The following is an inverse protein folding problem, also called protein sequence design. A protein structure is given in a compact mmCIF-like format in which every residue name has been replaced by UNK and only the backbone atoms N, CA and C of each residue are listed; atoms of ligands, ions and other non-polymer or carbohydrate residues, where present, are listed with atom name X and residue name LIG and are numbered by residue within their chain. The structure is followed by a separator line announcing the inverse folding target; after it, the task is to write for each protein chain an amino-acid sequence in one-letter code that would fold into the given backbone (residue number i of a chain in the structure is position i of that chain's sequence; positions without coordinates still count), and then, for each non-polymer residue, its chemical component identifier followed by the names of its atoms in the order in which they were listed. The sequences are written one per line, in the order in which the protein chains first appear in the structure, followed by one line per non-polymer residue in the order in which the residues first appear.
data_IF_610632321371
#
_entry.id   IF_610632321371
#
_cell.length_a   1.000
_cell.length_b   1.000
_cell.length_c   1.000
_cell.angle_alpha   90.00
_cell.angle_beta   90.00
_cell.angle_gamma   90.00
#
_symmetry.space_group_name_H-M   'P 1'
#
loop_
_entity.id
_entity.type
_entity.pdbx_description
1 polymer ?
#
# COMPACT_ATOMS: atom_id res chain seq x y z
N UNK A 1 -40.59 -2.72 -40.43
CA UNK A 1 -40.55 -2.75 -39.10
C UNK A 1 -39.47 -3.85 -38.50
N UNK A 2 -39.12 -4.91 -39.37
CA UNK A 2 -37.85 -6.08 -38.49
C UNK A 2 -36.67 -5.52 -38.95
N UNK A 3 -36.53 -4.40 -39.96
CA UNK A 3 -34.96 -3.98 -40.01
C UNK A 3 -35.02 -2.73 -38.99
N UNK A 4 -35.65 -2.22 -38.59
CA UNK A 4 -35.74 -1.56 -37.52
C UNK A 4 -34.93 -1.51 -35.92
N UNK A 5 -35.57 -2.93 -35.97
CA UNK A 5 -35.21 -3.67 -34.24
C UNK A 5 -34.14 -4.51 -34.52
N UNK A 6 -33.70 -4.95 -35.79
CA UNK A 6 -32.13 -5.41 -36.20
C UNK A 6 -30.79 -4.38 -35.93
N UNK A 7 -31.27 -2.82 -35.55
CA UNK A 7 -30.57 -1.60 -36.27
C UNK A 7 -30.47 -1.63 -34.47
N UNK A 8 -31.41 -1.61 -33.05
CA UNK A 8 -31.98 -1.34 -32.25
C UNK A 8 -30.84 -2.27 -31.42
N UNK A 9 -30.90 -3.45 -31.76
CA UNK A 9 -29.88 -4.51 -31.07
C UNK A 9 -28.44 -4.23 -30.74
N UNK A 10 -27.67 -3.99 -31.49
CA UNK A 10 -26.59 -3.38 -31.87
C UNK A 10 -25.98 -2.24 -30.61
N UNK A 11 -27.28 -1.43 -30.89
CA UNK A 11 -27.23 -0.10 -29.53
C UNK A 11 -27.12 -0.31 -28.54
N UNK A 12 -27.84 -1.38 -28.62
CA UNK A 12 -28.34 -1.78 -26.79
C UNK A 12 -26.90 -2.43 -26.27
N UNK A 13 -26.11 -3.48 -27.07
CA UNK A 13 -24.95 -4.11 -26.66
C UNK A 13 -24.37 -3.18 -26.65
N UNK A 14 -23.90 -1.79 -27.65
CA UNK A 14 -22.93 -1.40 -27.31
C UNK A 14 -23.13 -0.18 -25.79
N UNK A 15 -24.24 0.12 -25.94
CA UNK A 15 -25.23 0.93 -24.44
C UNK A 15 -24.30 0.26 -23.43
N UNK A 16 -25.00 -1.18 -23.13
CA UNK A 16 -24.23 -2.23 -22.13
C UNK A 16 -23.18 -2.63 -21.87
N UNK A 17 -22.26 -2.71 -22.97
CA UNK A 17 -20.82 -2.51 -22.85
C UNK A 17 -20.40 -1.38 -22.49
N UNK A 18 -20.79 -0.52 -22.36
CA UNK A 18 -20.17 0.92 -22.45
C UNK A 18 -20.32 1.10 -20.55
N UNK A 19 -21.61 0.78 -20.67
CA UNK A 19 -21.62 0.75 -19.04
C UNK A 19 -21.37 -0.03 -17.79
N UNK A 20 -21.23 -1.22 -18.46
CA UNK A 20 -20.58 -1.94 -17.95
C UNK A 20 -18.83 -1.62 -17.05
N UNK A 21 -18.44 -1.09 -18.57
CA UNK A 21 -16.81 -0.61 -18.47
C UNK A 21 -16.64 0.63 -17.25
N UNK A 22 -17.68 1.58 -18.00
CA UNK A 22 -17.90 2.66 -16.60
C UNK A 22 -18.14 2.24 -15.15
N UNK A 23 -19.09 1.02 -15.14
CA UNK A 23 -19.38 0.55 -13.51
C UNK A 23 -17.76 0.02 -13.00
N UNK A 24 -17.08 -0.72 -13.98
CA UNK A 24 -15.86 -1.15 -12.85
C UNK A 24 -15.19 -0.63 -12.98
N UNK A 25 -14.75 0.50 -13.80
CA UNK A 25 -13.85 1.81 -13.63
C UNK A 25 -13.58 2.69 -12.49
N UNK A 26 -15.44 2.70 -11.85
CA UNK A 26 -16.24 3.66 -10.70
C UNK A 26 -15.63 2.91 -9.82
N UNK A 27 -15.99 1.31 -9.03
CA UNK A 27 -15.69 0.71 -8.47
C UNK A 27 -13.77 0.91 -8.42
N UNK A 28 -13.34 0.92 -9.06
CA UNK A 28 -11.28 0.57 -8.68
C UNK A 28 -11.43 2.20 -8.26
N UNK A 29 -11.70 3.50 -8.99
CA UNK A 29 -11.68 4.70 -8.63
C UNK A 29 -12.33 4.88 -6.91
N UNK A 30 -13.02 4.51 -6.51
CA UNK A 30 -13.83 4.84 -5.23
C UNK A 30 -12.93 3.76 -4.05
N UNK A 31 -12.10 2.71 -4.68
CA UNK A 31 -11.07 1.58 -3.58
C UNK A 31 -9.97 2.63 -3.92
N UNK A 32 -9.83 3.48 -5.22
CA UNK A 32 -7.94 4.06 -4.99
C UNK A 32 -8.40 5.09 -4.19
N UNK A 33 -9.59 5.74 -4.23
CA UNK A 33 -9.33 7.04 -3.39
C UNK A 33 -9.91 6.92 -1.46
N UNK A 34 -10.78 5.92 -1.34
CA UNK A 34 -10.27 5.13 0.11
C UNK A 34 -9.16 4.80 0.45
N UNK A 35 -8.17 3.76 -0.04
CA UNK A 35 -7.18 3.89 0.07
C UNK A 35 -6.39 5.31 0.29
N UNK A 36 -6.24 6.24 -0.82
CA UNK A 36 -5.78 7.41 -0.52
C UNK A 36 -6.11 8.42 0.95
N UNK A 37 -7.66 8.09 1.08
CA UNK A 37 -7.95 9.25 2.28
C UNK A 37 -7.22 8.23 3.71
N UNK A 38 -7.64 7.20 3.68
CA UNK A 38 -6.95 6.21 4.31
C UNK A 38 -5.25 6.99 4.62
N UNK A 39 -4.75 6.63 3.59
CA UNK A 39 -3.17 6.87 3.71
C UNK A 39 -3.05 8.35 4.14
N UNK A 40 -3.77 9.65 3.35
CA UNK A 40 -3.52 10.93 4.26
C UNK A 40 -3.69 10.80 5.72
N UNK A 41 -5.32 10.20 6.17
CA UNK A 41 -5.03 10.38 7.71
C UNK A 41 -3.87 9.78 8.64
N UNK A 42 -3.67 8.45 8.06
CA UNK A 42 -2.10 8.08 8.99
C UNK A 42 -1.13 9.15 9.01
N UNK A 43 -0.92 10.00 7.50
CA UNK A 43 0.44 10.97 7.49
C UNK A 43 -0.19 12.13 8.75
N UNK A 44 -1.48 12.39 8.47
CA UNK A 44 -1.77 13.52 9.50
C UNK A 44 -1.59 13.50 10.79
N UNK A 45 -1.94 11.76 11.30
CA UNK A 45 -1.31 10.97 12.30
C UNK A 45 0.38 11.70 12.99
N UNK A 46 0.86 11.08 11.97
CA UNK A 46 2.42 11.85 12.09
C UNK A 46 2.49 13.04 11.81
N UNK A 47 2.06 14.15 11.72
CA UNK A 47 2.58 14.95 11.77
C UNK A 47 1.98 15.70 13.20
N UNK A 48 0.74 15.19 13.31
CA UNK A 48 0.39 15.60 15.10
C UNK A 48 0.83 14.72 15.77
N UNK A 49 2.27 13.75 15.85
CA UNK A 49 3.18 13.26 16.72
C UNK A 49 2.37 12.25 17.43
N UNK A 50 1.39 11.28 16.85
CA UNK A 50 0.52 10.10 17.32
C UNK A 50 0.91 9.27 16.40
N UNK A 51 1.73 8.41 16.51
CA UNK A 51 2.61 7.41 15.64
C UNK A 51 1.63 6.01 16.25
N UNK A 52 1.14 5.92 17.48
CA UNK A 52 0.54 4.50 17.53
C UNK A 52 -1.31 4.59 16.78
N UNK A 53 -1.36 5.58 16.66
CA UNK A 53 -2.53 5.70 15.65
C UNK A 53 -2.57 5.63 14.25
N UNK A 54 -1.66 6.14 14.12
CA UNK A 54 -0.71 6.52 12.09
C UNK A 54 -0.75 4.77 12.08
N UNK A 55 0.13 3.67 13.26
CA UNK A 55 0.52 2.44 12.91
C UNK A 55 -0.90 1.43 12.90
N UNK A 56 -1.84 2.22 13.84
CA UNK A 56 -3.24 1.40 13.49
C UNK A 56 -3.80 1.29 12.08
N UNK A 57 -3.61 2.89 11.42
CA UNK A 57 -4.42 3.23 10.04
C UNK A 57 -3.74 1.85 9.49
N UNK A 58 -2.67 2.33 9.16
CA UNK A 58 -1.56 2.00 8.05
C UNK A 58 -2.14 -0.06 7.98
N UNK A 59 -1.85 -0.35 9.09
CA UNK A 59 -2.06 -1.64 9.36
C UNK A 59 -3.67 -2.30 9.03
N UNK A 60 -4.64 -1.37 9.43
CA UNK A 60 -5.86 -1.74 9.00
C UNK A 60 -5.80 -1.23 7.61
N UNK A 61 -5.61 -0.36 7.09
CA UNK A 61 -5.08 -0.25 5.17
C UNK A 61 -4.49 -1.72 4.39
N UNK A 62 -3.41 -2.27 5.28
CA UNK A 62 -2.83 -3.29 4.48
C UNK A 62 -3.74 -4.83 4.90
N UNK A 63 -4.46 -4.62 6.33
CA UNK A 63 -5.58 -5.90 6.28
C UNK A 63 -6.38 -6.23 5.17
N UNK A 64 -7.18 -5.01 5.02
CA UNK A 64 -8.60 -4.83 3.84
C UNK A 64 -7.70 -5.01 2.73
N UNK A 65 -6.54 -4.72 2.33
CA UNK A 65 -6.08 -5.38 1.35
C UNK A 65 -5.75 -6.36 0.92
N UNK A 66 -5.12 -7.32 1.70
CA UNK A 66 -5.16 -8.68 2.12
C UNK A 66 -6.72 -9.74 1.16
N UNK A 67 -7.84 -9.33 2.36
CA UNK A 67 -8.67 -9.86 2.46
C UNK A 67 -9.31 -9.73 0.79
N UNK A 68 -9.57 -8.56 0.10
CA UNK A 68 -9.94 -7.89 -1.14
C UNK A 68 -9.28 -8.08 -2.50
N UNK A 69 -8.15 -9.06 -1.97
CA UNK A 69 -7.37 -9.24 -3.54
C UNK A 69 -6.51 -8.27 -4.23
N UNK A 70 -6.79 -7.43 -4.03
CA UNK A 70 -6.13 -5.71 -4.52
C UNK A 70 -5.01 -5.99 -5.10
N UNK A 71 -4.67 -5.45 -6.38
CA UNK A 71 -3.44 -5.17 -6.97
C UNK A 71 -2.54 -4.44 -5.93
N UNK A 72 -1.41 -4.76 -5.90
CA UNK A 72 -0.45 -4.19 -5.37
C UNK A 72 -0.40 -2.83 -6.21
N UNK A 73 -0.28 -1.38 -5.44
CA UNK A 73 -0.57 0.01 -6.18
C UNK A 73 1.02 0.50 -5.22
N UNK A 74 1.41 1.72 -6.16
CA UNK A 74 2.04 2.84 -5.44
C UNK A 74 1.98 3.37 -4.12
N UNK A 75 0.82 3.57 -4.19
CA UNK A 75 0.39 3.80 -2.69
C UNK A 75 0.65 3.07 -1.40
N UNK A 76 0.00 1.54 -1.97
CA UNK A 76 0.41 0.11 -1.12
C UNK A 76 2.10 0.55 -0.89
N UNK A 77 3.07 0.58 -1.36
CA UNK A 77 4.58 0.59 -1.66
C UNK A 77 4.22 1.43 -0.31
N UNK A 78 3.96 2.62 -0.63
CA UNK A 78 4.39 3.65 -0.06
C UNK A 78 3.88 3.55 1.50
N UNK A 79 2.81 3.07 1.70
CA UNK A 79 1.98 2.95 2.97
C UNK A 79 2.77 1.70 4.07
N UNK A 80 3.51 0.62 3.26
CA UNK A 80 4.00 -0.40 3.59
C UNK A 80 5.37 0.25 4.00
N UNK A 81 6.23 0.76 2.83
CA UNK A 81 7.51 1.61 3.43
C UNK A 81 7.78 2.48 4.52
N UNK A 82 6.58 3.14 4.71
CA UNK A 82 6.01 4.65 5.90
C UNK A 82 5.99 3.17 7.00
N UNK A 83 5.34 2.36 7.30
CA UNK A 83 4.98 1.84 8.06
C UNK A 83 6.12 0.93 8.99
N UNK A 84 7.14 0.41 8.01
CA UNK A 84 8.22 -0.16 8.10
C UNK A 84 9.05 0.84 8.53
N UNK A 85 9.24 2.12 8.11
CA UNK A 85 10.33 2.99 8.91
C UNK A 85 9.49 3.30 10.11
N UNK A 86 8.20 3.22 10.49
CA UNK A 86 7.60 3.70 12.08
C UNK A 86 8.04 2.72 12.95
N UNK A 87 8.01 1.74 12.45
CA UNK A 87 8.78 0.42 13.30
C UNK A 87 10.09 0.62 13.89
N UNK A 88 10.91 1.11 12.71
CA UNK A 88 12.36 1.11 13.01
C UNK A 88 12.89 2.15 14.31
N UNK A 89 11.59 3.29 14.13
CA UNK A 89 11.69 5.04 14.46
C UNK A 89 11.17 4.24 16.13
N UNK A 90 10.47 3.67 15.94
CA UNK A 90 10.04 3.02 17.51
C UNK A 90 10.70 1.99 18.49
N UNK A 91 11.87 1.43 17.90
CA UNK A 91 12.77 0.51 18.30
C UNK A 91 12.66 -0.98 17.92
N UNK A 92 11.75 -1.16 17.14
CA UNK A 92 10.84 -2.22 16.36
C UNK A 92 11.49 -2.84 15.16
N UNK A 93 12.92 -3.19 14.57
CA UNK A 93 13.69 -3.11 14.13
C UNK A 93 13.29 -4.59 13.67
N UNK A 94 12.78 -6.02 14.14
CA UNK A 94 12.65 -6.90 13.69
C UNK A 94 11.25 -6.31 12.94
N UNK A 95 10.29 -6.58 13.07
CA UNK A 95 9.21 -5.93 12.08
C UNK A 95 9.36 -5.06 11.20
N UNK A 96 9.90 -3.95 11.33
CA UNK A 96 10.62 -3.29 10.20
C UNK A 96 11.21 -4.02 8.65
N UNK A 97 12.20 -4.68 9.32
CA UNK A 97 12.91 -6.12 9.08
C UNK A 97 11.92 -6.55 7.56
N UNK A 98 11.19 -7.41 8.51
CA UNK A 98 10.19 -8.30 8.23
C UNK A 98 9.28 -7.56 6.50
N UNK A 99 8.72 -6.22 6.69
CA UNK A 99 8.26 -5.25 6.20
C UNK A 99 8.74 -5.42 4.74
N UNK A 100 10.34 -4.09 4.72
CA UNK A 100 11.53 -4.03 3.60
C UNK A 100 11.61 -5.05 3.17
N UNK A 101 11.98 -6.20 3.91
CA UNK A 101 12.17 -7.92 3.31
C UNK A 101 10.92 -8.22 2.02
N UNK A 102 9.82 -8.09 2.62
CA UNK A 102 8.58 -8.30 1.75
C UNK A 102 8.51 -7.64 0.81
N UNK A 103 8.21 -6.25 1.05
CA UNK A 103 8.78 -5.62 -0.59
C UNK A 103 9.97 -5.89 -1.30
N UNK A 104 10.71 -5.97 -0.82
CA UNK A 104 12.44 -6.48 -1.89
C UNK A 104 12.41 -7.57 -2.49
N UNK A 105 11.25 -8.97 -1.87
CA UNK A 105 11.26 -9.89 -2.50
C UNK A 105 9.89 -9.81 -3.37
N UNK A 106 9.33 -8.73 -3.48
CA UNK A 106 7.40 -8.66 -4.19
C UNK A 106 7.95 -8.65 -5.64
N UNK A 107 7.30 -9.70 -6.52
CA UNK A 107 7.11 -9.30 -7.57
C UNK A 107 6.36 -8.18 -8.31
N UNK A 108 5.67 -7.97 -7.78
CA UNK A 108 4.92 -6.63 -7.88
C UNK A 108 5.66 -5.08 -8.08
N UNK A 109 6.34 -5.40 -7.60
CA UNK A 109 6.84 -3.63 -7.62
C UNK A 109 8.31 -3.35 -8.27
N UNK A 110 8.24 -2.02 -8.76
CA UNK A 110 9.42 -2.16 -10.27
C UNK A 110 10.74 -1.86 -9.46
N UNK A 111 12.08 -2.33 -9.95
CA UNK A 111 13.26 -1.97 -9.64
C UNK A 111 13.75 -0.97 -8.76
N UNK A 112 12.96 0.15 -8.96
CA UNK A 112 13.21 1.43 -8.35
C UNK A 112 12.42 1.43 -6.98
N UNK A 113 11.65 0.87 -6.98
CA UNK A 113 10.90 0.42 -5.68
C UNK A 113 11.38 -0.46 -4.81
N UNK A 114 12.07 -1.32 -5.23
CA UNK A 114 12.80 -2.39 -4.70
C UNK A 114 14.22 -1.94 -4.04
N UNK A 115 14.50 -0.69 -4.38
CA UNK A 115 15.82 0.01 -4.77
C UNK A 115 15.68 0.76 -3.07
N UNK A 116 14.54 1.79 -3.25
CA UNK A 116 13.94 2.47 -2.08
C UNK A 116 13.84 1.41 -1.15
N UNK A 117 13.08 0.10 -0.93
CA UNK A 117 12.83 -1.06 0.03
C UNK A 117 14.43 -1.81 0.90
N UNK A 118 15.62 -1.70 -0.09
CA UNK A 118 17.08 -1.93 0.02
C UNK A 118 17.68 -0.85 0.92
N UNK A 119 17.49 0.41 0.25
CA UNK A 119 17.88 1.26 1.28
C UNK A 119 17.36 1.81 2.52
N UNK A 120 15.96 0.94 3.00
CA UNK A 120 15.76 1.06 4.36
C UNK A 120 16.03 -0.49 4.97
N UNK A 121 16.48 -1.45 4.28
CA UNK A 121 17.06 -2.51 4.94
C UNK A 121 18.28 -2.11 5.08
N UNK A 122 19.00 -1.45 4.33
CA UNK A 122 20.23 -1.32 5.21
C UNK A 122 20.70 0.00 6.35
N UNK A 123 19.38 0.51 6.19
CA UNK A 123 19.08 1.70 7.61
C UNK A 123 18.58 0.44 8.85
N UNK A 124 17.72 -0.53 8.44
CA UNK A 124 17.52 -1.49 9.43
C UNK A 124 18.32 -2.41 10.18
N UNK A 125 19.05 -2.83 9.42
CA UNK A 125 20.63 -3.66 9.69
C UNK A 125 21.90 -2.65 10.71
N UNK A 126 21.50 -0.94 10.15
CA UNK A 126 22.31 -0.24 10.83
C UNK A 126 21.64 0.00 12.55
N UNK A 127 20.79 -0.02 12.34
CA UNK A 127 19.68 -0.13 13.67
C UNK A 127 19.96 -0.81 14.56
N UNK A 128 19.72 -1.99 13.97
CA UNK A 128 20.00 -3.49 14.88
C UNK A 128 21.52 -3.69 15.38
N UNK A 129 22.48 -2.91 14.53
CA UNK A 129 24.05 -2.66 14.56
C UNK A 129 24.40 -2.03 15.85
N UNK A 130 23.65 -1.08 15.44
CA UNK A 130 23.59 0.15 16.23
C UNK A 130 23.25 -0.91 18.04
N UNK A 131 22.02 -0.47 18.19
CA UNK A 131 21.44 -1.66 19.47
C UNK A 131 22.46 -2.61 20.02
N UNK A 132 23.09 -3.49 19.30
CA UNK A 132 23.97 -4.96 19.77
C UNK A 132 25.15 -4.30 20.24
N UNK A 133 25.80 -2.93 19.27
CA UNK A 133 27.02 -2.26 20.27
C UNK A 133 26.56 -1.24 21.18
N UNK A 134 25.73 -0.86 21.43
CA UNK A 134 25.02 -0.20 22.87
C UNK A 134 24.73 -0.74 23.87
N UNK A 135 24.19 -2.18 23.73
CA UNK A 135 24.48 -3.49 24.72
C UNK A 135 25.81 -3.75 25.41
N UNK A 136 26.75 -3.42 24.60
CA UNK A 136 28.46 -4.22 24.44
C UNK A 136 28.52 -3.28 25.60
N UNK A 137 27.96 -2.34 25.15
CA UNK A 137 28.90 -0.91 26.00
C UNK A 137 28.50 -0.64 27.21
N UNK A 138 27.14 -1.14 27.53
CA UNK A 138 26.52 -1.32 29.22
C UNK A 138 26.65 -2.69 29.80
N UNK A 139 27.56 -3.32 29.34
CA UNK A 139 27.64 -4.75 29.98
C UNK A 139 29.06 -4.75 30.51
#
# INVERSE_FOLDING_TARGET
MLELLFLLLPIAALYGWYMGQRSVKKDQETLQNKFSRDYVTGLNFLLSNQQEKAVDVFLSMLQKQETENQIANDSQFEAELTLGNLFRSRGEVDRALRIHQALDNSPHYTFEQKLLAKQQLARDFMAVGFFDRAEHLYI
#
